data_IF_102791698136
#
_entry.id   IF_102791698136
#
_cell.length_a   1.000
_cell.length_b   1.000
_cell.length_c   1.000
_cell.angle_alpha   90.00
_cell.angle_beta   90.00
_cell.angle_gamma   90.00
#
_symmetry.space_group_name_H-M   'P 1'
#
loop_
_entity.id
_entity.type
_entity.pdbx_description
1 polymer ?
#
# COMPACT_ATOMS: atom_id res chain seq x y z
N UNK A 1 53.95 -98.18 1.65
CA UNK A 1 53.35 -96.94 0.45
C UNK A 1 51.80 -96.95 0.99
N UNK A 2 51.23 -95.67 1.11
CA UNK A 2 51.46 -94.02 1.08
C UNK A 2 51.03 -93.19 2.20
N UNK A 3 52.24 -92.60 2.36
CA UNK A 3 51.85 -91.39 3.35
C UNK A 3 51.11 -90.19 2.31
N UNK A 4 50.10 -89.77 2.25
CA UNK A 4 49.43 -88.87 2.41
C UNK A 4 50.36 -87.49 1.91
N UNK A 5 50.31 -86.80 0.77
CA UNK A 5 51.13 -85.70 0.73
C UNK A 5 49.91 -84.58 1.30
N UNK A 6 49.63 -83.91 2.40
CA UNK A 6 49.04 -82.88 2.49
C UNK A 6 49.68 -81.89 2.01
N UNK A 7 49.21 -81.44 1.03
CA UNK A 7 50.07 -79.71 -0.11
C UNK A 7 49.57 -79.07 1.43
N UNK A 8 50.60 -78.49 1.79
CA UNK A 8 51.00 -77.46 2.96
C UNK A 8 51.13 -76.22 1.67
N UNK A 9 50.13 -75.28 1.31
CA UNK A 9 50.13 -74.64 0.40
C UNK A 9 50.96 -73.59 1.32
N UNK A 10 51.99 -72.98 1.24
CA UNK A 10 52.80 -71.97 2.01
C UNK A 10 52.12 -70.35 1.01
N UNK A 11 51.41 -69.81 1.91
CA UNK A 11 50.51 -68.09 1.66
C UNK A 11 51.66 -67.37 2.74
N UNK A 12 52.71 -67.20 2.06
CA UNK A 12 53.62 -66.36 1.86
C UNK A 12 52.62 -64.61 2.75
N UNK A 13 53.67 -64.02 3.89
CA UNK A 13 52.82 -63.81 4.52
C UNK A 13 52.56 -62.04 3.63
N UNK A 14 53.35 -61.40 2.57
CA UNK A 14 53.60 -60.11 2.08
C UNK A 14 52.27 -59.79 1.63
N UNK A 15 51.53 -61.02 0.81
CA UNK A 15 50.40 -60.44 0.39
C UNK A 15 49.30 -59.60 0.92
N UNK A 16 49.66 -60.21 2.29
CA UNK A 16 48.02 -59.88 2.97
C UNK A 16 48.39 -58.23 3.73
N UNK A 17 49.70 -58.32 4.06
CA UNK A 17 49.91 -56.44 4.58
C UNK A 17 49.68 -55.60 3.56
N UNK A 18 49.80 -56.37 2.64
CA UNK A 18 49.73 -54.79 1.10
C UNK A 18 48.14 -55.04 0.49
N UNK A 19 47.30 -55.84 1.06
CA UNK A 19 45.57 -55.87 0.58
C UNK A 19 45.19 -55.26 2.14
N UNK A 20 45.79 -55.56 3.03
CA UNK A 20 45.03 -54.89 4.15
C UNK A 20 45.61 -53.29 4.66
N UNK A 21 46.83 -52.35 3.85
CA UNK A 21 46.89 -51.26 3.30
C UNK A 21 46.36 -50.78 2.46
N UNK A 22 46.13 -51.22 1.09
CA UNK A 22 45.34 -50.93 0.47
C UNK A 22 43.49 -50.71 1.05
N UNK A 23 43.34 -51.63 1.66
CA UNK A 23 42.09 -51.43 2.03
C UNK A 23 41.74 -50.57 3.34
N UNK A 24 43.32 -50.00 3.94
CA UNK A 24 43.03 -48.90 5.44
C UNK A 24 42.90 -47.80 4.43
N UNK A 25 43.59 -47.39 3.47
CA UNK A 25 43.36 -46.46 2.35
C UNK A 25 42.15 -45.72 1.78
N UNK A 26 41.30 -47.16 1.01
CA UNK A 26 40.14 -46.71 0.44
C UNK A 26 38.80 -46.52 1.78
N UNK A 27 39.38 -47.41 2.52
CA UNK A 27 38.44 -46.84 3.51
C UNK A 27 38.47 -45.83 3.96
N UNK A 28 39.50 -45.31 4.50
CA UNK A 28 39.61 -43.64 5.26
C UNK A 28 40.00 -42.60 4.20
N UNK A 29 40.00 -43.04 2.40
CA UNK A 29 39.44 -41.91 1.55
C UNK A 29 37.15 -41.85 1.66
N UNK A 30 36.83 -42.89 1.71
CA UNK A 30 35.58 -42.65 1.98
C UNK A 30 35.34 -42.12 3.24
N UNK A 31 35.59 -42.72 4.57
CA UNK A 31 35.21 -41.42 5.46
C UNK A 31 35.57 -40.37 5.35
N UNK A 32 36.96 -39.65 4.22
CA UNK A 32 36.92 -38.50 4.33
C UNK A 32 35.80 -37.98 3.60
N UNK A 33 35.64 -38.57 2.11
CA UNK A 33 34.45 -38.01 1.52
C UNK A 33 33.21 -37.89 1.70
N UNK A 34 32.45 -38.76 3.00
CA UNK A 34 31.48 -38.87 3.95
C UNK A 34 31.38 -37.80 5.17
N UNK A 35 32.89 -37.61 5.24
CA UNK A 35 32.99 -35.96 6.11
C UNK A 35 32.64 -34.85 5.55
N UNK A 36 33.02 -34.76 4.43
CA UNK A 36 32.83 -33.37 3.60
C UNK A 36 31.91 -33.34 2.86
N UNK A 37 31.03 -34.43 2.77
CA UNK A 37 29.49 -34.53 2.12
C UNK A 37 28.54 -34.12 3.61
N UNK A 38 28.53 -34.44 4.46
CA UNK A 38 27.95 -34.11 5.87
C UNK A 38 28.50 -32.53 6.21
N UNK A 39 29.41 -32.09 5.70
CA UNK A 39 29.77 -30.67 5.70
C UNK A 39 29.13 -30.04 4.83
N UNK A 40 29.14 -30.59 3.49
CA UNK A 40 28.32 -29.58 2.43
C UNK A 40 26.95 -29.59 3.03
N UNK A 41 26.50 -30.54 3.13
CA UNK A 41 24.77 -31.08 3.32
C UNK A 41 24.70 -29.74 4.81
N UNK A 42 25.39 -29.69 5.61
CA UNK A 42 25.05 -28.62 6.84
C UNK A 42 25.42 -27.66 6.23
N UNK A 43 26.51 -26.87 5.07
CA UNK A 43 26.21 -25.94 4.55
C UNK A 43 25.15 -25.47 3.70
N UNK A 44 24.40 -25.82 2.96
CA UNK A 44 22.94 -26.34 2.16
C UNK A 44 22.09 -25.91 3.36
N UNK A 45 22.12 -26.71 4.39
CA UNK A 45 21.03 -26.48 5.31
C UNK A 45 21.00 -25.07 5.46
N UNK A 46 22.33 -24.42 5.75
CA UNK A 46 22.15 -22.84 6.40
C UNK A 46 21.99 -21.74 4.71
N UNK A 47 22.63 -22.32 4.04
CA UNK A 47 22.09 -21.58 2.63
C UNK A 47 20.28 -21.34 2.44
N UNK A 48 20.08 -23.05 2.59
CA UNK A 48 18.55 -22.26 2.50
C UNK A 48 17.88 -21.76 3.43
N UNK A 49 18.24 -21.95 4.89
CA UNK A 49 17.75 -21.08 6.17
C UNK A 49 18.06 -19.35 5.68
N UNK A 50 19.39 -19.08 5.14
CA UNK A 50 19.37 -17.88 4.72
C UNK A 50 18.69 -17.31 3.65
N UNK A 51 18.19 -18.00 2.58
CA UNK A 51 17.39 -17.75 1.73
C UNK A 51 15.78 -17.68 2.24
N UNK A 52 15.56 -18.46 3.27
CA UNK A 52 14.38 -18.57 3.60
C UNK A 52 14.43 -17.20 4.77
N UNK A 53 15.23 -16.53 5.29
CA UNK A 53 15.13 -15.23 5.99
C UNK A 53 15.15 -13.81 5.15
N UNK A 54 15.97 -14.53 3.59
CA UNK A 54 15.75 -13.18 2.85
C UNK A 54 14.31 -12.95 2.47
N UNK A 55 13.70 -14.17 1.95
CA UNK A 55 12.63 -14.35 1.75
C UNK A 55 11.43 -13.60 2.33
N UNK A 56 11.06 -13.86 3.86
CA UNK A 56 10.51 -13.43 5.16
C UNK A 56 10.95 -12.08 4.83
N UNK A 57 12.20 -11.34 4.81
CA UNK A 57 12.48 -10.12 5.00
C UNK A 57 11.70 -9.54 3.93
N UNK A 58 11.71 -9.60 2.79
CA UNK A 58 11.25 -8.88 1.30
C UNK A 58 9.93 -9.09 1.63
N UNK A 59 9.00 -9.74 1.99
CA UNK A 59 7.70 -9.97 2.47
C UNK A 59 7.49 -9.11 3.49
N UNK A 60 7.86 -8.60 4.34
CA UNK A 60 7.70 -7.82 5.73
C UNK A 60 7.98 -6.16 4.88
N UNK A 61 8.63 -6.22 3.79
CA UNK A 61 9.29 -4.60 3.40
C UNK A 61 7.78 -4.37 2.48
N UNK A 62 7.59 -5.93 2.03
CA UNK A 62 6.05 -5.35 1.37
C UNK A 62 5.10 -4.73 1.95
N UNK A 63 4.97 -5.34 3.15
CA UNK A 63 3.98 -5.06 4.17
C UNK A 63 3.75 -3.94 4.93
N UNK A 64 5.26 -3.35 5.06
CA UNK A 64 5.92 -2.24 5.28
C UNK A 64 5.09 -0.51 4.69
N UNK A 65 5.50 -1.13 3.20
CA UNK A 65 4.80 -0.07 2.41
C UNK A 65 3.27 0.32 2.39
N UNK A 66 2.59 -1.15 2.24
CA UNK A 66 1.01 -1.03 2.45
C UNK A 66 0.61 -0.40 4.03
N UNK A 67 1.36 -0.60 5.36
CA UNK A 67 1.16 0.41 6.59
C UNK A 67 1.22 1.65 5.98
N UNK A 68 2.38 2.18 5.25
CA UNK A 68 2.82 3.61 5.20
C UNK A 68 1.77 4.22 4.64
N UNK A 69 1.22 3.37 3.49
CA UNK A 69 0.33 4.07 2.73
C UNK A 69 -0.96 4.02 3.15
N UNK A 70 -1.22 3.04 4.28
CA UNK A 70 -2.90 2.98 4.95
C UNK A 70 -2.76 4.12 6.35
N UNK A 71 -1.39 4.57 6.88
CA UNK A 71 -1.27 5.46 7.29
C UNK A 71 -1.30 7.12 6.85
N UNK A 72 -1.01 7.14 5.80
CA UNK A 72 -0.82 8.34 4.94
C UNK A 72 -2.32 8.29 4.23
N UNK A 73 -3.41 7.61 4.02
CA UNK A 73 -4.58 7.44 3.69
C UNK A 73 -5.64 7.80 5.00
N UNK A 74 -4.83 6.83 6.11
CA UNK A 74 -6.07 7.70 7.65
C UNK A 74 -5.60 9.10 8.05
N UNK A 75 -4.54 9.44 7.66
CA UNK A 75 -3.96 11.02 7.83
C UNK A 75 -4.94 11.92 7.16
N UNK A 76 -5.03 11.97 6.01
CA UNK A 76 -5.99 12.30 5.07
C UNK A 76 -7.17 12.56 4.86
N UNK A 77 -8.22 11.09 5.64
CA UNK A 77 -9.47 10.90 5.70
C UNK A 77 -9.44 12.02 7.25
N UNK A 78 -8.36 12.19 8.20
CA UNK A 78 -9.08 12.99 9.13
C UNK A 78 -8.81 14.43 8.58
N UNK A 79 -7.85 15.17 7.87
CA UNK A 79 -7.68 16.28 7.34
C UNK A 79 -9.05 16.32 6.94
N UNK A 80 -9.70 15.57 5.78
CA UNK A 80 -11.14 15.36 4.97
C UNK A 80 -11.95 16.07 5.98
N UNK A 81 -12.31 15.31 7.15
CA UNK A 81 -13.02 15.30 8.15
C UNK A 81 -12.75 16.34 8.81
N UNK A 82 -12.00 16.89 9.59
CA UNK A 82 -11.41 18.18 9.48
C UNK A 82 -12.06 19.40 9.37
N UNK A 83 -11.65 19.66 8.18
CA UNK A 83 -12.24 20.28 7.05
C UNK A 83 -13.94 20.20 6.64
N UNK A 84 -14.25 19.01 6.40
CA UNK A 84 -15.90 18.96 6.35
C UNK A 84 -16.64 19.85 7.77
N UNK A 85 -15.83 18.90 8.90
CA UNK A 85 -16.83 20.02 10.15
C UNK A 85 -16.24 21.41 9.61
N UNK A 86 -15.72 21.90 9.83
CA UNK A 86 -15.12 23.50 9.49
C UNK A 86 -16.22 24.00 8.99
N UNK A 87 -16.27 23.53 7.71
CA UNK A 87 -17.09 23.47 6.36
C UNK A 87 -18.47 23.64 7.08
N UNK A 88 -18.99 22.78 7.80
CA UNK A 88 -20.68 22.71 8.33
C UNK A 88 -20.54 23.85 9.58
N UNK A 89 -19.59 23.91 10.47
CA UNK A 89 -19.56 24.95 10.99
C UNK A 89 -19.75 26.39 10.84
N UNK A 90 -18.85 26.85 9.70
CA UNK A 90 -19.04 27.94 9.00
C UNK A 90 -20.36 27.85 7.70
N UNK A 91 -20.58 27.14 7.54
CA UNK A 91 -22.40 27.36 6.91
C UNK A 91 -23.56 27.38 7.88
N UNK A 92 -23.33 26.64 9.17
CA UNK A 92 -24.39 27.25 10.30
C UNK A 92 -24.30 28.14 11.01
N UNK A 93 -22.93 29.23 10.72
CA UNK A 93 -22.71 30.54 11.36
C UNK A 93 -23.44 31.43 10.39
N UNK A 94 -23.03 30.78 8.71
CA UNK A 94 -23.84 31.68 7.58
C UNK A 94 -25.28 31.74 7.91
N UNK A 95 -25.60 30.53 7.91
CA UNK A 95 -26.95 30.42 8.56
C UNK A 95 -27.63 31.32 9.35
N UNK A 96 -26.98 31.39 10.97
CA UNK A 96 -27.61 32.16 11.91
C UNK A 96 -27.66 33.49 11.90
N UNK A 97 -26.30 33.78 10.85
CA UNK A 97 -26.12 35.21 10.48
C UNK A 97 -27.42 35.61 9.51
N UNK A 98 -27.84 34.77 8.75
CA UNK A 98 -28.47 35.34 7.39
C UNK A 98 -30.18 34.93 7.99
N UNK A 99 -30.17 34.42 9.32
CA UNK A 99 -31.62 34.17 9.73
C UNK A 99 -32.46 35.35 9.63
N UNK A 100 -33.43 35.22 9.04
CA UNK A 100 -34.61 36.72 9.22
C UNK A 100 -34.59 37.21 10.48
N UNK A 101 -34.78 36.59 12.16
CA UNK A 101 -34.86 37.60 12.96
C UNK A 101 -33.80 37.76 13.36
N UNK A 102 -32.51 37.17 13.29
CA UNK A 102 -31.53 37.83 13.60
C UNK A 102 -30.78 39.21 12.33
N UNK A 103 -31.19 39.46 11.30
CA UNK A 103 -31.12 40.44 10.36
C UNK A 103 -32.36 41.35 10.66
N UNK A 104 -33.62 41.23 11.32
CA UNK A 104 -34.30 42.12 11.87
C UNK A 104 -33.83 43.02 12.96
N UNK A 105 -33.46 41.79 13.63
CA UNK A 105 -33.08 42.18 15.14
C UNK A 105 -31.79 43.47 14.80
N UNK A 106 -30.42 43.03 13.81
CA UNK A 106 -29.54 43.91 13.59
C UNK A 106 -30.13 45.31 13.23
N UNK A 107 -31.44 45.09 12.09
CA UNK A 107 -31.86 46.20 11.50
C UNK A 107 -32.58 47.09 12.15
N UNK A 108 -33.18 46.79 12.91
CA UNK A 108 -34.31 47.58 14.51
C UNK A 108 -32.96 47.90 15.36
N UNK A 109 -32.30 47.51 15.96
CA UNK A 109 -31.43 47.77 17.25
C UNK A 109 -30.30 48.27 16.60
N UNK A 110 -29.36 47.88 15.64
CA UNK A 110 -27.76 48.48 15.35
C UNK A 110 -27.94 49.18 14.47
N UNK A 111 -29.04 48.88 13.31
CA UNK A 111 -28.90 50.03 12.25
C UNK A 111 -30.26 51.53 12.43
N UNK A 112 -30.68 51.12 13.12
CA UNK A 112 -32.06 52.22 13.77
C UNK A 112 -33.18 51.98 12.13
N UNK A 113 -33.31 50.75 11.28
CA UNK A 113 -34.00 50.86 10.38
C UNK A 113 -35.42 50.42 11.47
N UNK A 114 -36.89 51.01 10.12
CA UNK A 114 -38.15 50.50 10.58
C UNK A 114 -39.06 50.30 9.67
N UNK A 115 -40.01 48.99 10.30
CA UNK A 115 -40.82 48.73 8.74
C UNK A 115 -41.16 49.75 7.85
N UNK A 116 -41.76 49.95 6.74
CA UNK A 116 -42.10 50.66 6.02
C UNK A 116 -43.27 50.74 6.12
N UNK A 117 -44.24 51.85 6.21
CA UNK A 117 -45.59 52.07 6.07
C UNK A 117 -46.15 51.54 5.23
N UNK A 118 -47.54 51.53 4.63
CA UNK A 118 -48.19 51.04 3.66
C UNK A 118 -48.13 51.68 2.23
N UNK A 119 -47.86 52.92 2.44
CA UNK A 119 -48.02 54.12 1.45
C UNK A 119 -46.25 54.13 0.86
N UNK A 120 -45.50 53.63 1.28
CA UNK A 120 -44.38 53.50 0.74
C UNK A 120 -43.87 51.95 -0.02
N UNK A 121 -45.07 50.89 -0.20
CA UNK A 121 -44.41 49.59 -0.45
C UNK A 121 -45.13 49.56 -1.96
N UNK A 122 -44.04 49.39 -2.80
CA UNK A 122 -44.58 49.29 -4.16
C UNK A 122 -44.65 47.92 -4.86
N UNK A 123 -45.78 47.32 -5.39
CA UNK A 123 -45.72 45.89 -5.96
C UNK A 123 -45.20 46.31 -7.46
N UNK A 124 -44.00 45.55 -8.22
CA UNK A 124 -43.52 45.62 -8.92
C UNK A 124 -44.32 44.90 -10.02
N UNK A 125 -44.51 44.25 -11.39
CA UNK A 125 -44.79 43.21 -12.19
C UNK A 125 -43.86 42.72 -12.66
N UNK A 126 -43.45 41.78 -12.69
CA UNK A 126 -42.45 40.60 -13.21
C UNK A 126 -42.51 40.78 -14.67
N UNK A 127 -43.38 40.89 -15.33
CA UNK A 127 -43.22 41.34 -17.30
C UNK A 127 -42.53 42.62 -17.38
N UNK A 128 -42.38 43.30 -16.39
CA UNK A 128 -41.72 44.71 -16.74
C UNK A 128 -40.53 44.95 -16.61
N UNK A 129 -39.59 43.22 -15.76
CA UNK A 129 -38.47 43.47 -15.46
C UNK A 129 -37.94 42.70 -16.61
N UNK A 130 -37.80 43.37 -17.68
CA UNK A 130 -36.33 42.91 -18.71
C UNK A 130 -35.45 43.46 -17.69
N UNK A 131 -34.90 42.45 -16.83
CA UNK A 131 -33.50 43.45 -16.32
C UNK A 131 -32.58 42.83 -17.35
N UNK A 132 -31.94 43.98 -18.47
CA UNK A 132 -31.11 43.17 -18.96
C UNK A 132 -29.62 42.71 -18.21
N UNK A 133 -29.68 41.44 -18.33
CA UNK A 133 -28.64 40.31 -18.09
C UNK A 133 -27.50 40.39 -17.89
N UNK A 134 -27.00 41.92 -17.58
CA UNK A 134 -25.52 41.90 -17.39
C UNK A 134 -25.14 41.63 -15.51
N UNK A 135 -25.11 40.30 -15.42
CA UNK A 135 -24.95 39.70 -14.37
C UNK A 135 -24.36 38.26 -14.30
N UNK A 136 -22.80 38.41 -14.45
CA UNK A 136 -21.82 36.81 -14.38
C UNK A 136 -22.44 36.43 -12.65
N UNK A 137 -23.29 35.38 -13.01
CA UNK A 137 -23.59 34.87 -12.14
C UNK A 137 -23.02 33.45 -12.75
N UNK A 138 -21.59 32.67 -12.39
CA UNK A 138 -20.72 31.29 -12.87
C UNK A 138 -21.69 30.52 -12.77
N UNK A 139 -22.24 30.04 -13.82
CA UNK A 139 -23.39 28.89 -14.17
C UNK A 139 -22.35 27.25 -13.71
N UNK A 140 -23.19 26.40 -13.09
CA UNK A 140 -22.62 25.22 -12.65
C UNK A 140 -22.29 24.35 -14.13
N UNK A 141 -21.53 25.16 -14.95
CA UNK A 141 -20.96 24.23 -16.01
C UNK A 141 -19.87 23.24 -16.37
N UNK A 142 -19.03 23.12 -14.60
CA UNK A 142 -17.69 22.43 -14.95
C UNK A 142 -18.11 20.79 -14.97
N UNK A 143 -19.32 20.29 -14.54
CA UNK A 143 -19.03 19.17 -14.54
C UNK A 143 -18.93 18.21 -15.89
N UNK A 144 -19.55 18.48 -17.03
CA UNK A 144 -20.08 18.13 -18.12
C UNK A 144 -17.96 18.26 -18.48
N UNK A 145 -17.52 19.22 -18.25
CA UNK A 145 -16.59 19.96 -18.49
C UNK A 145 -15.29 18.60 -17.89
N UNK A 146 -15.30 18.84 -16.11
CA UNK A 146 -14.73 17.66 -15.20
C UNK A 146 -14.45 15.93 -16.40
N UNK A 147 -15.92 15.74 -16.54
CA UNK A 147 -16.18 14.22 -17.12
C UNK A 147 -15.59 14.25 -18.39
N UNK A 148 -15.72 15.03 -19.54
CA UNK A 148 -14.87 14.83 -20.79
C UNK A 148 -13.34 15.04 -20.45
N UNK A 149 -13.41 15.65 -20.01
CA UNK A 149 -11.09 15.77 -19.44
C UNK A 149 -11.25 14.13 -18.87
N UNK A 150 -11.95 13.94 -17.94
CA UNK A 150 -11.22 12.94 -17.80
C UNK A 150 -11.79 11.52 -18.27
N UNK A 151 -12.64 11.34 -19.17
CA UNK A 151 -12.27 10.20 -20.80
C UNK A 151 -11.57 10.78 -21.74
N UNK A 152 -10.68 11.29 -21.86
CA UNK A 152 -9.59 12.00 -22.65
C UNK A 152 -8.03 11.59 -21.68
N UNK A 153 -7.96 11.75 -20.64
CA UNK A 153 -6.79 10.91 -19.91
C UNK A 153 -7.52 9.38 -19.72
N UNK A 154 -8.61 9.06 -19.61
CA UNK A 154 -8.48 7.58 -19.17
C UNK A 154 -8.01 6.72 -20.59
N UNK A 155 -8.66 7.02 -21.23
CA UNK A 155 -8.56 6.63 -22.82
C UNK A 155 -7.30 7.00 -23.52
N UNK A 156 -6.29 7.97 -22.87
CA UNK A 156 -4.66 8.01 -23.31
C UNK A 156 -4.28 7.04 -22.72
N UNK A 157 -4.06 6.56 -21.13
CA UNK A 157 -4.05 5.40 -20.59
C UNK A 157 -4.32 4.09 -20.99
N UNK A 158 -5.16 4.08 -21.43
CA UNK A 158 -5.57 2.49 -22.06
C UNK A 158 -4.67 2.30 -23.41
N UNK A 159 -4.81 3.43 -24.40
CA UNK A 159 -4.05 2.68 -25.54
C UNK A 159 -1.97 2.89 -25.15
N UNK A 160 -2.12 2.65 -23.93
CA UNK A 160 -0.37 2.81 -23.45
C UNK A 160 -0.45 1.35 -22.70
N UNK A 161 -1.28 0.20 -22.85
CA UNK A 161 -1.32 -0.96 -22.24
C UNK A 161 -1.71 -1.43 -23.65
#
# INVERSE_FOLDING_TARGET
MLVTKRELEYCYPEHIDIDHEQQKRIVEERKKRRKRARSAQKLLGIGFAVVGTILSLLILIGYLNITRINHEIAQLEEQKMELNREKEDLIAELEAIKSPAKLEEDALNKLGMDYPTEEQVVYLDVEELNFAEDGDYGDMGDQHLIVQRFKEVFNLLLGLF
#
